data_IF_588529978308
#
_entry.id   IF_588529978308
#
_cell.length_a   1.000
_cell.length_b   1.000
_cell.length_c   1.000
_cell.angle_alpha   90.00
_cell.angle_beta   90.00
_cell.angle_gamma   90.00
#
_symmetry.space_group_name_H-M   'P 1'
#
loop_
_entity.id
_entity.type
_entity.pdbx_description
1 polymer ?
#
# COMPACT_ATOMS: atom_id res chain seq x y z
N UNK A 1 0.82 -13.15 20.08
CA UNK A 1 0.52 -12.08 19.50
C UNK A 1 1.88 -11.73 19.47
N UNK A 2 2.78 -12.28 20.12
CA UNK A 2 3.65 -11.19 20.67
C UNK A 2 5.36 -11.01 19.70
N UNK A 3 5.50 -12.28 19.12
CA UNK A 3 6.98 -12.54 18.48
C UNK A 3 6.56 -11.93 16.97
N UNK A 4 5.66 -11.07 16.31
CA UNK A 4 5.96 -10.50 15.47
C UNK A 4 6.42 -8.82 14.84
N UNK A 5 6.44 -8.30 16.36
CA UNK A 5 7.22 -7.10 15.65
C UNK A 5 8.38 -6.93 16.31
N UNK A 6 9.10 -7.70 17.04
CA UNK A 6 10.28 -8.30 17.19
C UNK A 6 10.88 -9.07 15.89
N UNK A 7 9.99 -9.34 14.86
CA UNK A 7 10.57 -10.13 13.76
C UNK A 7 11.10 -9.47 12.94
N UNK A 8 10.89 -7.65 12.92
CA UNK A 8 11.40 -7.15 11.75
C UNK A 8 12.62 -6.55 11.58
N UNK A 9 13.66 -7.45 12.77
CA UNK A 9 15.22 -7.33 12.40
C UNK A 9 15.51 -8.38 12.02
N UNK A 10 14.90 -9.12 11.94
CA UNK A 10 15.78 -10.29 12.24
C UNK A 10 14.95 -11.54 10.74
N UNK A 11 13.82 -11.40 9.94
CA UNK A 11 13.35 -11.79 9.09
C UNK A 11 13.97 -10.84 7.53
N UNK A 12 14.89 -11.88 7.07
CA UNK A 12 15.08 -11.40 5.86
C UNK A 12 14.01 -10.80 4.67
N UNK A 13 13.56 -9.87 4.18
CA UNK A 13 13.06 -9.93 3.71
C UNK A 13 12.84 -10.81 2.34
N UNK A 14 11.79 -11.95 2.93
CA UNK A 14 11.62 -13.25 2.16
C UNK A 14 11.36 -12.27 0.84
N UNK A 15 11.75 -12.96 -0.13
CA UNK A 15 11.42 -11.89 -2.19
C UNK A 15 10.35 -12.30 -2.46
N UNK A 16 8.89 -12.30 -1.43
CA UNK A 16 7.79 -12.62 -1.87
C UNK A 16 7.12 -12.17 -3.06
N UNK A 17 7.76 -12.18 -4.33
CA UNK A 17 7.74 -11.47 -5.70
C UNK A 17 5.75 -11.90 -5.65
N UNK A 18 5.91 -10.45 -5.71
CA UNK A 18 4.88 -9.66 -5.94
C UNK A 18 4.21 -10.69 -7.12
N UNK A 19 3.53 -11.75 -6.81
CA UNK A 19 3.06 -12.38 -8.21
C UNK A 19 2.01 -11.45 -8.96
N UNK A 20 1.82 -10.70 -10.15
CA UNK A 20 0.68 -9.77 -10.56
C UNK A 20 -0.51 -10.09 -10.61
N UNK A 21 -0.68 -11.62 -9.83
CA UNK A 21 -2.02 -12.65 -9.72
C UNK A 21 -2.85 -11.59 -8.04
N UNK A 22 -1.28 -11.64 -7.29
CA UNK A 22 -2.18 -10.79 -6.13
C UNK A 22 -2.42 -9.48 -6.08
N UNK A 23 -2.33 -8.96 -6.94
CA UNK A 23 -2.60 -7.62 -7.37
C UNK A 23 -4.03 -7.54 -7.43
N UNK A 24 -4.27 -8.58 -8.30
CA UNK A 24 -5.17 -8.66 -9.20
C UNK A 24 -6.70 -8.83 -8.02
N UNK A 25 -7.02 -7.80 -7.53
CA UNK A 25 -8.17 -7.61 -7.14
C UNK A 25 -8.50 -5.94 -7.01
N UNK A 26 -8.20 -5.50 -7.79
CA UNK A 26 -8.38 -3.47 -7.93
C UNK A 26 -8.63 -3.47 -9.77
N UNK A 27 -10.13 -3.97 -9.60
CA UNK A 27 -10.72 -3.14 -10.86
C UNK A 27 -10.34 -3.32 -12.11
N UNK A 28 -9.82 -4.89 -12.83
CA UNK A 28 -10.09 -5.01 -14.17
C UNK A 28 -11.56 -5.08 -14.52
N UNK A 29 -12.15 -3.79 -14.63
CA UNK A 29 -13.76 -3.53 -15.45
C UNK A 29 -13.70 -2.11 -15.92
N UNK A 30 -12.71 -0.87 -16.08
CA UNK A 30 -13.31 -0.07 -16.63
C UNK A 30 -12.45 0.95 -17.71
N UNK A 31 -11.35 -0.25 -18.13
CA UNK A 31 -10.54 0.68 -18.82
C UNK A 31 -10.25 -0.52 -20.24
N UNK A 32 -10.77 -1.62 -20.49
CA UNK A 32 -10.65 -2.39 -21.95
C UNK A 32 -11.75 -1.72 -22.56
N UNK A 33 -12.21 -0.50 -23.04
CA UNK A 33 -12.68 -0.04 -23.96
C UNK A 33 -12.17 1.37 -24.30
N UNK A 34 -11.30 1.63 -24.72
CA UNK A 34 -10.40 3.23 -25.31
C UNK A 34 -8.75 2.94 -25.51
N UNK A 35 -8.21 1.44 -26.32
CA UNK A 35 -7.29 1.99 -26.90
C UNK A 35 -7.37 1.73 -28.36
N UNK A 36 -7.64 2.43 -29.59
CA UNK A 36 -7.53 2.36 -30.70
C UNK A 36 -7.22 4.13 -30.81
N UNK A 37 -5.83 3.80 -31.03
CA UNK A 37 -5.10 5.01 -32.26
C UNK A 37 -5.84 6.18 -32.35
N UNK A 38 -5.40 7.36 -31.88
CA UNK A 38 -4.22 8.33 -32.99
C UNK A 38 -3.42 8.83 -32.56
N UNK A 39 -1.90 8.83 -33.12
CA UNK A 39 -0.83 9.02 -33.17
C UNK A 39 -0.54 10.78 -32.42
N UNK A 40 -1.18 11.40 -32.68
CA UNK A 40 -1.38 13.23 -32.85
C UNK A 40 -1.26 13.39 -31.10
N UNK A 41 -2.16 13.08 -30.10
CA UNK A 41 -2.05 13.44 -28.87
C UNK A 41 -0.73 13.64 -28.27
N UNK A 42 -0.21 12.93 -28.32
CA UNK A 42 1.58 13.13 -27.86
C UNK A 42 1.92 14.48 -27.03
N UNK A 43 1.88 15.51 -27.60
CA UNK A 43 2.45 16.53 -27.03
C UNK A 43 1.78 17.34 -26.46
N UNK A 44 0.37 17.39 -26.25
CA UNK A 44 -0.55 17.84 -25.13
C UNK A 44 -0.46 17.10 -24.08
N UNK A 45 -0.49 16.12 -24.01
CA UNK A 45 -0.70 14.88 -22.65
C UNK A 45 0.61 14.97 -21.79
N UNK A 46 2.07 15.66 -21.97
CA UNK A 46 2.80 15.95 -20.67
C UNK A 46 2.62 17.09 -19.89
N UNK A 47 1.79 17.94 -20.39
CA UNK A 47 1.78 19.42 -19.70
C UNK A 47 0.02 18.98 -18.32
N UNK A 48 -0.28 18.05 -18.49
CA UNK A 48 -1.61 17.88 -17.37
C UNK A 48 -1.96 16.82 -17.17
N UNK A 49 -1.29 15.51 -16.77
CA UNK A 49 -1.79 14.12 -16.30
C UNK A 49 -1.27 14.67 -14.99
N UNK A 50 -2.70 15.13 -14.29
CA UNK A 50 -2.64 15.30 -12.36
C UNK A 50 -3.22 13.94 -12.50
N UNK A 51 -2.12 12.89 -11.98
CA UNK A 51 -2.38 11.48 -11.94
C UNK A 51 -3.50 11.16 -10.36
N UNK A 52 -4.58 11.34 -10.86
CA UNK A 52 -5.48 11.05 -9.87
C UNK A 52 -5.24 10.21 -8.78
N UNK A 53 -4.56 10.87 -7.35
CA UNK A 53 -4.68 9.88 -6.90
C UNK A 53 -5.91 8.79 -5.96
N UNK A 54 -6.00 7.57 -6.30
CA UNK A 54 -7.40 6.76 -5.50
C UNK A 54 -6.83 7.34 -4.17
N UNK A 55 -8.18 7.24 -2.85
CA UNK A 55 -7.92 6.82 -2.06
C UNK A 55 -7.96 5.46 -1.92
N UNK A 56 -6.88 4.88 -0.71
CA UNK A 56 -6.85 3.37 -0.32
C UNK A 56 -8.07 3.29 0.83
N UNK A 57 -8.78 2.70 0.46
CA UNK A 57 -9.38 1.82 1.88
C UNK A 57 -8.72 1.01 3.04
N UNK A 58 -8.96 1.13 4.09
CA UNK A 58 -9.01 0.35 5.23
C UNK A 58 -8.41 -1.38 4.59
N UNK A 59 -8.77 -1.75 4.44
CA UNK A 59 -8.71 -3.48 3.80
C UNK A 59 -7.19 -3.51 2.86
N UNK A 60 -7.07 -2.51 1.61
CA UNK A 60 -5.98 -2.52 0.88
C UNK A 60 -4.91 -1.91 2.18
N UNK A 61 -4.62 -1.34 3.18
CA UNK A 61 -3.71 -0.59 3.98
C UNK A 61 -3.56 -1.95 4.69
N UNK A 62 -4.61 -2.97 4.61
CA UNK A 62 -4.65 -4.03 5.68
C UNK A 62 -3.53 -5.22 5.14
N UNK A 63 -3.46 -5.11 3.46
CA UNK A 63 -3.16 -5.91 2.54
C UNK A 63 -1.97 -5.77 2.39
N UNK A 64 -1.10 -4.66 2.47
CA UNK A 64 -0.21 -4.07 2.62
C UNK A 64 0.72 -3.99 3.48
N UNK A 65 0.22 -3.95 4.87
CA UNK A 65 0.60 -4.23 5.77
C UNK A 65 1.39 -5.17 6.32
N UNK A 66 0.17 -6.36 6.16
CA UNK A 66 0.49 -7.99 5.92
C UNK A 66 1.64 -8.44 5.12
N UNK A 67 2.05 -7.54 3.29
CA UNK A 67 3.37 -8.30 2.96
C UNK A 67 4.07 -7.50 3.10
N UNK A 68 3.89 -6.29 3.44
CA UNK A 68 5.11 -5.67 3.81
C UNK A 68 6.32 -5.85 5.39
N UNK A 69 4.99 -6.52 6.03
CA UNK A 69 5.70 -6.66 7.25
C UNK A 69 5.89 -8.56 7.70
N UNK A 70 4.86 -8.80 7.02
CA UNK A 70 4.76 -10.48 7.38
C UNK A 70 3.61 -10.63 8.68
N UNK A 71 3.23 -9.63 9.09
CA UNK A 71 2.34 -9.44 10.55
C UNK A 71 0.92 -9.57 10.25
N UNK A 72 -0.12 -10.14 11.52
CA UNK A 72 -0.90 -9.75 11.72
C UNK A 72 -1.57 -8.07 11.17
N UNK A 73 -1.92 -7.44 10.30
CA UNK A 73 -2.43 -5.90 10.36
C UNK A 73 -3.08 -5.61 11.68
N UNK A 74 -4.01 -6.06 12.29
CA UNK A 74 -4.44 -6.11 13.78
C UNK A 74 -3.51 -5.93 14.76
N UNK A 75 -2.19 -6.04 14.30
CA UNK A 75 -1.08 -5.80 15.61
C UNK A 75 -0.41 -4.62 15.05
N UNK A 76 -0.87 -3.48 14.58
CA UNK A 76 -0.82 -2.30 14.87
C UNK A 76 -1.97 -1.56 14.97
N UNK A 77 -2.85 -1.63 15.33
CA UNK A 77 -3.87 -1.45 16.25
C UNK A 77 -3.73 -0.87 17.47
N UNK A 78 -3.41 0.16 18.28
CA UNK A 78 -2.83 0.94 19.08
C UNK A 78 -1.61 0.48 19.11
N UNK A 79 -0.75 0.68 18.05
CA UNK A 79 0.64 0.40 18.36
C UNK A 79 1.24 1.27 18.65
N UNK A 80 2.26 2.19 19.42
CA UNK A 80 2.76 3.22 19.47
C UNK A 80 1.93 4.75 20.13
N UNK A 81 2.11 5.64 19.57
CA UNK A 81 1.22 7.10 19.89
C UNK A 81 0.75 7.24 18.64
N UNK A 82 1.02 6.49 17.08
CA UNK A 82 -0.07 7.37 16.24
C UNK A 82 -0.29 5.91 15.52
N UNK A 83 -0.09 4.84 15.28
CA UNK A 83 -0.73 3.84 14.54
C UNK A 83 -2.27 3.62 15.68
N UNK A 84 -3.29 4.22 15.43
CA UNK A 84 -4.22 4.38 16.11
C UNK A 84 -5.44 5.48 16.25
N UNK A 85 -6.35 5.66 16.62
CA UNK A 85 -7.31 6.60 16.81
C UNK A 85 -6.60 8.04 17.31
N UNK A 86 -6.44 9.23 16.95
CA UNK A 86 -6.19 10.34 17.49
C UNK A 86 -4.59 10.84 17.96
N UNK A 87 -3.68 9.95 17.06
CA UNK A 87 -2.01 10.12 17.77
C UNK A 87 -1.92 11.27 18.30
N UNK A 88 -0.90 11.26 18.93
CA UNK A 88 -0.03 12.56 19.75
C UNK A 88 1.13 12.20 20.71
N UNK A 89 2.14 12.36 20.64
CA UNK A 89 3.18 12.39 21.11
C UNK A 89 4.46 11.94 20.69
N UNK A 90 5.60 11.16 21.42
CA UNK A 90 6.80 11.01 20.76
C UNK A 90 6.61 9.47 20.06
N UNK A 91 6.65 9.53 18.50
CA UNK A 91 6.75 7.95 17.97
C UNK A 91 7.98 6.95 18.78
N UNK A 92 7.39 5.91 18.96
CA UNK A 92 8.00 5.05 19.78
C UNK A 92 9.32 4.59 18.58
N UNK A 93 8.87 4.21 17.61
CA UNK A 93 9.76 3.51 16.73
C UNK A 93 9.84 4.47 15.21
N UNK A 94 10.40 3.89 14.01
CA UNK A 94 10.49 4.45 12.53
C UNK A 94 9.26 3.93 11.88
N UNK A 95 8.11 2.95 12.52
CA UNK A 95 7.04 2.17 12.42
C UNK A 95 5.76 3.43 12.62
N UNK A 96 5.81 3.83 13.93
CA UNK A 96 5.12 4.68 14.62
C UNK A 96 5.07 6.35 14.26
N UNK A 97 5.79 6.55 13.07
CA UNK A 97 5.85 7.91 12.50
C UNK A 97 4.93 8.21 11.08
#
# INVERSE_FOLDING_TARGET
MSYCILGLILTPLKNKTITAKDYATSEIRRNTALATKDRESEFLTRAQTKKFRIRRNVMQMARMLKCMSGCNPLSYRGYGCYCGYMGSGQPVDDIDR
#
